data_IF_216146373373
#
_entry.id   IF_216146373373
#
_cell.length_a   1.000
_cell.length_b   1.000
_cell.length_c   1.000
_cell.angle_alpha   90.00
_cell.angle_beta   90.00
_cell.angle_gamma   90.00
#
_symmetry.space_group_name_H-M   'P 1'
#
loop_
_entity.id
_entity.type
_entity.pdbx_description
1 polymer ?
#
# COMPACT_ATOMS: atom_id res chain seq x y z
N UNK A 1 -37.69 1.74 -3.36
CA UNK A 1 -36.63 0.65 -2.73
C UNK A 1 -35.80 0.90 -1.35
N UNK A 2 -36.26 0.74 -0.68
CA UNK A 2 -35.24 1.49 0.58
C UNK A 2 -33.85 0.80 0.79
N UNK A 3 -32.67 1.88 0.62
CA UNK A 3 -31.29 1.12 0.65
C UNK A 3 -31.41 0.95 2.90
N UNK A 4 -31.38 -0.36 3.29
CA UNK A 4 -31.35 -0.66 4.59
C UNK A 4 -29.78 -0.05 4.91
N UNK A 5 -29.93 0.59 5.45
CA UNK A 5 -28.24 2.32 6.07
C UNK A 5 -28.42 1.38 7.35
N UNK A 6 -27.66 0.11 7.31
CA UNK A 6 -26.83 -0.57 8.48
C UNK A 6 -25.88 0.57 9.03
N UNK A 7 -26.32 0.60 10.00
CA UNK A 7 -25.51 1.45 11.03
C UNK A 7 -24.09 1.16 11.12
N UNK A 8 -23.43 2.36 10.61
CA UNK A 8 -22.19 2.27 10.25
C UNK A 8 -21.42 2.33 11.55
N UNK A 9 -20.36 0.97 11.33
CA UNK A 9 -19.45 0.74 13.17
C UNK A 9 -18.11 0.50 12.64
N UNK A 10 -17.26 1.24 13.30
CA UNK A 10 -15.64 1.57 13.01
C UNK A 10 -15.05 -0.04 13.28
N UNK A 11 -14.32 -0.67 12.07
CA UNK A 11 -13.88 -2.03 11.86
C UNK A 11 -12.86 -1.90 13.21
N UNK A 12 -11.95 -0.64 13.80
CA UNK A 12 -11.30 -0.96 14.84
C UNK A 12 -11.69 -1.07 16.05
N UNK A 13 -12.59 -0.77 16.22
CA UNK A 13 -13.37 -0.14 18.21
C UNK A 13 -14.97 -0.33 18.27
N UNK A 14 -15.90 -0.61 17.34
CA UNK A 14 -17.08 -1.29 17.16
C UNK A 14 -17.83 0.35 17.38
N UNK A 15 -17.16 1.24 17.58
CA UNK A 15 -17.80 2.47 17.94
C UNK A 15 -18.76 2.93 16.52
N UNK A 16 -20.13 3.24 16.79
CA UNK A 16 -21.17 3.81 15.55
C UNK A 16 -20.85 5.32 15.57
N UNK A 17 -20.20 6.00 15.96
CA UNK A 17 -20.08 7.32 15.91
C UNK A 17 -19.02 8.00 15.20
N UNK A 18 -19.74 9.23 14.24
CA UNK A 18 -18.18 8.99 12.66
C UNK A 18 -18.27 11.00 12.93
N UNK A 19 -17.34 11.75 12.27
CA UNK A 19 -16.74 12.43 12.31
C UNK A 19 -16.46 12.73 10.79
N UNK A 20 -16.41 13.80 9.92
CA UNK A 20 -15.94 14.05 8.51
C UNK A 20 -14.69 14.21 8.86
N UNK A 21 -13.53 13.38 7.60
CA UNK A 21 -12.38 13.57 7.40
C UNK A 21 -12.11 14.28 6.38
N UNK A 22 -12.81 14.08 5.39
CA UNK A 22 -12.58 14.70 3.91
C UNK A 22 -13.60 14.27 3.33
N UNK A 23 -14.20 14.79 1.86
CA UNK A 23 -15.07 14.35 0.67
C UNK A 23 -14.21 14.88 -0.52
N UNK A 24 -14.28 14.14 -1.69
CA UNK A 24 -13.95 14.56 -3.09
C UNK A 24 -14.26 13.63 -4.26
N UNK A 25 -13.99 14.15 -5.17
CA UNK A 25 -14.02 13.00 -6.36
C UNK A 25 -12.76 12.13 -6.51
N UNK A 26 -12.83 11.38 -7.47
CA UNK A 26 -11.89 10.70 -7.71
C UNK A 26 -11.15 11.63 -8.64
N UNK A 27 -9.88 12.11 -7.75
CA UNK A 27 -9.07 13.07 -8.55
C UNK A 27 -7.40 12.52 -9.53
N UNK A 28 -7.48 11.37 -9.33
CA UNK A 28 -6.17 10.55 -9.80
C UNK A 28 -7.24 10.15 -11.71
N UNK A 29 -7.92 9.16 -11.63
CA UNK A 29 -8.55 8.51 -12.79
C UNK A 29 -10.50 9.02 -13.17
N UNK A 30 -10.75 9.59 -12.31
CA UNK A 30 -12.24 10.19 -12.73
C UNK A 30 -13.36 8.63 -12.47
N UNK A 31 -12.78 7.69 -12.50
CA UNK A 31 -13.22 5.88 -12.71
C UNK A 31 -14.67 5.78 -12.22
N UNK A 32 -15.47 7.02 -11.14
CA UNK A 32 -16.78 6.73 -10.52
C UNK A 32 -16.71 7.77 -10.18
N UNK A 33 -18.09 7.80 -10.43
CA UNK A 33 -18.63 9.14 -10.54
C UNK A 33 -18.87 9.53 -8.76
N UNK A 34 -18.45 10.88 -8.12
CA UNK A 34 -18.43 11.31 -6.82
C UNK A 34 -19.44 11.86 -6.18
N UNK A 35 -19.54 12.83 -5.30
CA UNK A 35 -17.71 12.66 -3.97
C UNK A 35 -17.97 11.49 -3.18
N UNK A 36 -16.27 11.19 -3.28
CA UNK A 36 -16.05 9.84 -2.07
C UNK A 36 -16.10 10.28 -0.51
N UNK A 37 -16.78 9.58 0.34
CA UNK A 37 -16.25 10.54 1.94
C UNK A 37 -15.81 9.69 2.90
N UNK A 38 -14.39 10.23 3.13
CA UNK A 38 -13.79 9.85 4.28
C UNK A 38 -14.08 10.24 5.72
N UNK A 39 -14.70 8.99 6.85
CA UNK A 39 -15.11 9.29 7.89
C UNK A 39 -13.90 9.07 9.18
N UNK A 40 -14.18 9.59 9.89
CA UNK A 40 -13.32 9.22 11.15
C UNK A 40 -14.07 9.16 12.46
N UNK A 41 -13.43 7.78 13.26
CA UNK A 41 -13.96 7.06 13.81
C UNK A 41 -13.81 8.45 15.18
N UNK A 42 -15.00 8.71 16.00
CA UNK A 42 -14.97 9.40 17.52
C UNK A 42 -14.35 8.94 18.40
N UNK A 43 -13.92 8.00 18.51
CA UNK A 43 -13.47 7.32 19.79
C UNK A 43 -12.03 6.59 19.33
N UNK A 44 -11.71 6.16 18.36
CA UNK A 44 -10.71 5.91 18.39
C UNK A 44 -9.52 6.22 16.93
N UNK A 45 -10.23 7.03 16.22
CA UNK A 45 -9.98 8.12 15.70
C UNK A 45 -9.32 7.53 14.10
N UNK A 46 -9.56 5.97 13.80
CA UNK A 46 -9.82 5.59 12.66
C UNK A 46 -10.32 6.21 11.56
N UNK A 47 -9.67 6.04 10.08
CA UNK A 47 -10.66 6.77 9.34
C UNK A 47 -10.47 5.67 8.20
N UNK A 48 -11.88 5.46 8.00
CA UNK A 48 -12.41 4.37 6.72
C UNK A 48 -13.26 5.44 6.01
N UNK A 49 -13.08 5.15 4.53
CA UNK A 49 -13.99 5.23 3.34
C UNK A 49 -15.54 4.79 3.75
N UNK A 50 -17.19 6.09 3.59
CA UNK A 50 -17.75 5.51 3.83
C UNK A 50 -18.85 5.79 3.22
N UNK A 51 -20.01 5.26 2.41
CA UNK A 51 -20.15 3.58 2.47
C UNK A 51 -18.60 3.20 1.99
N UNK A 52 -17.45 1.92 2.19
CA UNK A 52 -16.76 0.90 1.46
C UNK A 52 -17.47 0.81 0.67
N UNK A 53 -17.16 0.58 -0.87
CA UNK A 53 -17.21 -0.01 -2.57
C UNK A 53 -18.16 -1.28 -2.13
N UNK A 54 -18.94 -2.26 -2.57
CA UNK A 54 -18.91 -3.46 -2.75
C UNK A 54 -18.03 -4.21 -3.42
N UNK A 55 -18.05 -5.47 -3.34
CA UNK A 55 -16.80 -6.23 -3.96
C UNK A 55 -16.95 -6.19 -5.82
N UNK A 56 -18.25 -6.11 -6.27
CA UNK A 56 -18.62 -5.91 -7.52
C UNK A 56 -18.48 -4.40 -8.30
N UNK A 57 -18.59 -3.53 -7.06
CA UNK A 57 -17.80 -2.28 -7.38
C UNK A 57 -16.47 -1.68 -7.27
N UNK A 58 -15.62 -3.06 -6.76
CA UNK A 58 -14.18 -2.39 -6.54
C UNK A 58 -13.61 -2.50 -7.74
N UNK A 59 -13.66 -3.12 -8.82
CA UNK A 59 -13.44 -3.32 -10.29
C UNK A 59 -13.25 -2.45 -11.00
N UNK A 60 -14.53 -1.68 -11.04
CA UNK A 60 -14.34 -0.40 -11.65
C UNK A 60 -13.37 0.99 -11.35
N UNK A 61 -13.18 0.59 -10.20
CA UNK A 61 -12.21 1.63 -9.34
C UNK A 61 -10.46 1.55 -9.97
N UNK A 62 -10.28 0.65 -10.75
CA UNK A 62 -9.43 0.29 -11.10
C UNK A 62 -9.20 0.27 -12.74
N UNK A 63 -9.11 1.36 -13.32
CA UNK A 63 -8.91 1.69 -14.71
C UNK A 63 -8.19 0.87 -15.58
N UNK A 64 -7.97 1.09 -16.74
CA UNK A 64 -7.17 0.06 -17.48
C UNK A 64 -5.83 1.35 -17.92
N UNK A 65 -5.92 2.59 -17.51
CA UNK A 65 -5.35 3.73 -17.46
C UNK A 65 -4.56 3.46 -15.63
N UNK A 66 -4.61 3.30 -14.82
CA UNK A 66 -4.50 2.60 -13.66
C UNK A 66 -2.51 2.68 -13.15
N UNK A 67 -2.24 3.45 -12.91
CA UNK A 67 -0.64 3.39 -13.26
C UNK A 67 -0.18 2.07 -12.85
N UNK A 68 -0.38 1.41 -11.73
CA UNK A 68 0.03 0.25 -11.43
C UNK A 68 0.28 -0.98 -12.73
N UNK A 69 -0.27 -0.89 -13.90
CA UNK A 69 -0.78 -1.68 -14.52
C UNK A 69 -0.72 -0.91 -16.31
N UNK A 70 -0.54 0.49 -15.94
CA UNK A 70 0.00 1.43 -17.34
C UNK A 70 1.03 2.03 -17.46
N UNK A 71 2.25 1.42 -18.08
CA UNK A 71 3.56 1.79 -18.67
C UNK A 71 3.56 3.07 -19.01
N UNK A 72 2.63 3.04 -20.01
CA UNK A 72 2.57 4.94 -20.44
C UNK A 72 2.06 5.72 -18.94
N UNK A 73 1.64 5.08 -17.89
CA UNK A 73 1.09 6.50 -17.45
C UNK A 73 2.20 7.09 -16.90
N UNK A 74 2.28 8.42 -16.41
CA UNK A 74 3.57 9.54 -16.06
C UNK A 74 3.88 8.85 -14.54
N UNK A 75 2.92 8.58 -13.57
CA UNK A 75 2.55 7.97 -12.23
C UNK A 75 3.58 6.55 -12.23
N UNK A 76 3.37 5.88 -13.53
CA UNK A 76 4.21 4.55 -13.25
C UNK A 76 5.48 5.11 -12.84
N UNK A 77 5.97 4.09 -12.01
CA UNK A 77 6.97 3.84 -11.02
C UNK A 77 8.23 2.97 -12.51
N UNK A 78 8.85 3.41 -13.17
CA UNK A 78 9.90 2.55 -13.98
C UNK A 78 11.23 3.38 -13.70
N UNK A 79 12.49 2.42 -14.66
CA UNK A 79 13.42 2.92 -14.70
C UNK A 79 14.77 2.69 -13.40
N UNK A 80 15.51 3.62 -13.44
CA UNK A 80 16.77 3.75 -12.47
C UNK A 80 15.87 4.07 -10.98
N UNK A 81 15.03 5.38 -10.75
CA UNK A 81 14.72 5.30 -9.60
C UNK A 81 14.02 4.15 -9.04
N UNK A 82 13.15 3.15 -9.76
CA UNK A 82 12.30 2.47 -9.39
C UNK A 82 12.92 1.06 -9.24
N UNK A 83 14.08 0.64 -9.50
CA UNK A 83 15.16 0.11 -9.01
C UNK A 83 16.02 -0.15 -8.33
N UNK A 84 15.95 1.51 -7.83
CA UNK A 84 17.27 1.69 -7.01
C UNK A 84 16.64 1.84 -5.18
N UNK A 85 15.09 1.94 -5.31
CA UNK A 85 14.20 2.28 -4.11
C UNK A 85 13.77 0.57 -3.94
N UNK A 86 13.72 -0.46 -4.98
CA UNK A 86 13.49 -2.04 -4.67
C UNK A 86 14.77 -2.19 -4.15
N UNK A 87 16.06 -1.84 -4.42
CA UNK A 87 17.49 -2.65 -4.14
C UNK A 87 17.35 -1.63 -2.40
N UNK A 88 16.97 -0.63 -2.35
CA UNK A 88 16.98 0.01 -1.07
C UNK A 88 15.73 -1.19 0.22
N UNK A 89 14.68 -1.19 -0.44
CA UNK A 89 13.78 -1.95 0.37
C UNK A 89 14.66 -3.35 0.38
N UNK A 90 15.17 -4.21 -0.87
CA UNK A 90 15.70 -5.45 0.02
C UNK A 90 17.10 -5.41 0.80
N UNK A 91 17.81 -3.90 1.06
CA UNK A 91 18.49 -3.93 1.72
C UNK A 91 17.90 -3.41 3.12
N UNK A 92 16.81 -2.73 3.27
CA UNK A 92 16.09 -3.00 4.55
C UNK A 92 15.36 -4.56 5.04
N UNK A 93 14.60 -5.00 4.33
CA UNK A 93 14.53 -6.66 4.79
C UNK A 93 15.25 -7.14 4.60
N UNK A 94 16.84 -6.80 4.51
CA UNK A 94 17.78 -7.64 5.19
C UNK A 94 18.34 -7.12 6.12
N UNK A 95 17.76 -6.38 7.00
CA UNK A 95 18.09 -6.03 8.44
C UNK A 95 17.06 -6.64 9.73
N UNK A 96 15.83 -7.15 8.62
CA UNK A 96 15.09 -7.97 9.93
C UNK A 96 15.31 -9.73 9.33
N UNK A 97 15.60 -9.85 8.59
CA UNK A 97 15.59 -11.24 8.27
C UNK A 97 17.18 -11.70 7.56
N UNK A 98 17.55 -12.56 7.94
CA UNK A 98 18.87 -13.55 7.13
C UNK A 98 17.75 -13.89 5.57
N UNK A 99 17.88 -13.28 4.45
CA UNK A 99 17.38 -13.53 3.48
C UNK A 99 18.00 -15.07 2.63
N UNK A 100 19.78 -15.38 3.08
CA UNK A 100 20.11 -16.82 2.36
C UNK A 100 19.14 -17.49 3.41
N UNK A 101 18.94 -17.44 4.01
CA UNK A 101 18.46 -18.70 5.28
C UNK A 101 16.74 -19.06 5.27
N UNK A 102 16.16 -18.20 3.86
CA UNK A 102 14.56 -18.21 3.85
C UNK A 102 14.27 -19.50 2.94
N UNK A 103 13.60 -20.35 3.48
CA UNK A 103 13.02 -21.35 2.41
C UNK A 103 11.73 -20.64 1.35
N UNK A 104 10.99 -20.18 1.94
CA UNK A 104 9.54 -19.41 1.50
C UNK A 104 9.80 -17.99 2.01
N UNK A 105 9.31 -16.84 0.50
CA UNK A 105 8.42 -15.81 0.40
C UNK A 105 7.69 -15.67 -0.39
N UNK A 106 6.71 -14.73 0.43
CA UNK A 106 5.49 -14.44 -0.27
C UNK A 106 5.28 -12.78 -0.53
N UNK A 107 4.97 -12.55 -1.88
CA UNK A 107 5.02 -10.93 -1.95
C UNK A 107 3.16 -10.55 -2.28
N UNK A 108 2.44 -10.42 -1.71
CA UNK A 108 0.95 -9.88 -1.58
C UNK A 108 0.95 -8.78 -2.04
N UNK A 109 0.15 -8.68 -3.59
CA UNK A 109 -0.16 -7.20 -4.45
C UNK A 109 1.40 -7.15 -5.36
N UNK A 110 2.02 -8.01 -5.95
CA UNK A 110 3.52 -7.95 -6.25
C UNK A 110 3.19 -6.99 -7.35
N UNK A 111 2.37 -6.65 -7.72
CA UNK A 111 2.35 -5.87 -9.53
C UNK A 111 3.15 -6.26 -10.32
N UNK A 112 4.02 -6.00 -10.98
CA UNK A 112 5.15 -6.23 -11.47
C UNK A 112 6.27 -7.75 -11.40
N UNK A 113 6.24 -8.14 -10.22
CA UNK A 113 7.18 -8.71 -9.41
C UNK A 113 8.66 -8.22 -9.31
N UNK A 114 8.69 -6.68 -9.51
CA UNK A 114 10.12 -6.53 -9.25
C UNK A 114 10.95 -6.55 -8.17
N UNK A 115 9.94 -6.70 -6.81
CA UNK A 115 10.80 -6.59 -5.76
C UNK A 115 11.22 -8.20 -5.73
N UNK A 116 10.38 -9.30 -5.98
CA UNK A 116 10.58 -10.77 -5.84
C UNK A 116 11.66 -11.08 -7.20
N UNK A 117 11.88 -10.19 -7.87
CA UNK A 117 13.10 -10.44 -9.22
C UNK A 117 14.47 -9.85 -8.57
N UNK A 118 14.63 -8.73 -7.58
CA UNK A 118 15.67 -8.52 -7.22
C UNK A 118 15.98 -9.04 -5.82
N UNK A 119 14.68 -9.91 -5.19
CA UNK A 119 15.20 -10.85 -4.25
C UNK A 119 15.95 -12.35 -4.44
N UNK A 120 15.70 -12.59 -5.54
CA UNK A 120 15.63 -13.84 -6.16
C UNK A 120 17.29 -13.96 -6.57
N UNK A 121 17.75 -12.53 -6.69
CA UNK A 121 19.08 -12.87 -6.76
C UNK A 121 19.78 -12.72 -5.53
N UNK A 122 19.50 -12.69 -4.37
CA UNK A 122 20.34 -12.78 -2.90
C UNK A 122 19.95 -13.39 -2.01
N UNK A 123 18.67 -14.44 -2.26
CA UNK A 123 18.25 -15.75 -1.70
C UNK A 123 18.65 -16.37 -2.48
N UNK A 124 18.51 -18.12 -1.18
CA UNK A 124 19.23 -19.18 -2.15
C UNK A 124 17.89 -19.73 -2.81
N UNK A 125 19.06 -20.46 -3.93
CA UNK A 125 17.77 -21.21 -5.30
C UNK A 125 17.10 -21.93 -4.88
N UNK A 126 17.39 -22.72 -3.68
CA UNK A 126 16.03 -23.40 -3.34
C UNK A 126 14.95 -22.55 -2.48
N UNK A 127 15.09 -21.33 -2.48
CA UNK A 127 14.03 -20.38 -1.36
C UNK A 127 13.30 -20.15 -2.69
N UNK A 128 11.85 -20.78 -1.96
CA UNK A 128 10.70 -20.58 -2.82
C UNK A 128 10.09 -19.10 -2.75
N UNK A 129 9.98 -18.25 -4.00
CA UNK A 129 9.14 -17.28 -4.31
C UNK A 129 8.17 -16.70 -5.28
N UNK A 130 7.16 -16.81 -4.09
CA UNK A 130 5.68 -16.56 -4.62
C UNK A 130 5.34 -15.06 -4.95
N UNK A 131 4.75 -14.36 -6.02
CA UNK A 131 3.82 -13.57 -6.15
C UNK A 131 2.43 -13.39 -6.10
N UNK A 132 1.60 -13.16 -5.42
CA UNK A 132 0.36 -12.79 -5.38
C UNK A 132 -0.66 -11.67 -6.29
N UNK A 133 -1.10 -11.45 -7.00
CA UNK A 133 -1.62 -10.20 -7.78
C UNK A 133 -3.24 -10.38 -8.57
N UNK A 134 -3.65 -9.07 -8.45
CA UNK A 134 -5.08 -9.42 -9.30
C UNK A 134 -5.27 -10.06 -10.62
N UNK A 135 -4.01 -9.50 -11.27
CA UNK A 135 -3.75 -10.58 -12.66
C UNK A 135 -2.03 -9.88 -13.54
N UNK A 136 -1.66 -10.81 -14.52
CA UNK A 136 -0.23 -10.47 -14.81
C UNK A 136 -0.24 -9.73 -15.92
N UNK A 137 0.59 -9.45 -16.09
CA UNK A 137 1.02 -8.67 -17.75
C UNK A 137 1.56 -10.30 -18.25
N UNK A 138 1.80 -10.20 -19.85
CA UNK A 138 2.20 -11.75 -20.19
C UNK A 138 3.90 -11.85 -19.92
N UNK A 139 4.59 -10.59 -20.47
CA UNK A 139 5.73 -10.69 -20.01
C UNK A 139 6.49 -10.80 -18.99
N UNK A 140 5.69 -10.14 -17.56
CA UNK A 140 5.85 -10.33 -16.29
C UNK A 140 6.04 -12.23 -15.98
N UNK A 141 4.74 -12.75 -16.32
CA UNK A 141 4.61 -14.09 -16.45
C UNK A 141 6.01 -15.57 -16.49
N UNK A 142 6.26 -15.07 -18.23
CA UNK A 142 7.31 -15.32 -18.61
C UNK A 142 8.50 -15.28 -18.19
N UNK A 143 8.82 -14.40 -17.55
CA UNK A 143 9.79 -13.86 -16.89
C UNK A 143 10.08 -14.36 -15.60
N UNK A 144 9.29 -14.30 -14.76
CA UNK A 144 8.66 -14.66 -13.62
C UNK A 144 8.86 -16.64 -13.44
N UNK A 145 8.77 -17.39 -14.33
CA UNK A 145 8.80 -18.08 -14.91
C UNK A 145 10.60 -18.97 -15.10
N UNK A 146 11.19 -18.09 -15.65
CA UNK A 146 12.94 -18.05 -16.53
C UNK A 146 13.58 -17.96 -14.40
N UNK A 147 13.12 -16.96 -13.70
CA UNK A 147 13.35 -16.92 -12.51
C UNK A 147 12.78 -18.05 -11.54
N UNK A 148 12.24 -18.66 -12.09
CA UNK A 148 11.78 -19.80 -10.78
C UNK A 148 11.07 -18.42 -9.97
N UNK A 149 10.07 -18.04 -9.99
CA UNK A 149 9.57 -17.59 -9.14
C UNK A 149 7.71 -17.83 -9.69
N UNK A 150 6.65 -18.18 -8.79
CA UNK A 150 5.53 -19.40 -8.71
C UNK A 150 4.60 -17.32 -8.87
N UNK A 151 3.83 -17.37 -9.61
CA UNK A 151 2.92 -16.37 -9.75
C UNK A 151 1.41 -16.73 -10.00
N UNK A 152 0.56 -16.00 -8.84
CA UNK A 152 -0.99 -16.92 -8.78
C UNK A 152 -1.60 -15.65 -8.81
N UNK A 153 -2.67 -15.72 -9.84
CA UNK A 153 -3.30 -14.81 -10.37
C UNK A 153 -4.91 -14.94 -8.83
N UNK A 154 -5.35 -13.54 -8.74
CA UNK A 154 -6.62 -13.61 -7.75
C UNK A 154 -6.66 -12.51 -7.03
N UNK A 155 -7.62 -12.16 -6.17
CA UNK A 155 -7.65 -11.26 -5.39
C UNK A 155 -7.61 -11.55 -3.88
N UNK A 156 -7.13 -10.32 -3.48
CA UNK A 156 -6.96 -10.72 -1.63
C UNK A 156 -7.16 -11.57 -0.64
N UNK A 157 -8.01 -12.90 -1.61
CA UNK A 157 -8.60 -13.52 -0.84
C UNK A 157 -7.86 -14.72 -1.37
N UNK A 158 -6.84 -14.73 -2.55
CA UNK A 158 -6.56 -16.02 -3.11
C UNK A 158 -4.97 -16.46 -1.95
N UNK A 159 -5.18 -15.79 -0.87
CA UNK A 159 -4.08 -16.09 0.61
C UNK A 159 -4.19 -17.62 0.96
N UNK A 160 -5.74 -17.86 0.60
CA UNK A 160 -6.18 -19.12 1.29
C UNK A 160 -5.61 -20.18 0.40
N UNK A 161 -5.12 -19.88 -0.81
CA UNK A 161 -4.40 -20.97 -1.71
C UNK A 161 -2.92 -21.27 -1.52
N UNK A 162 -2.28 -20.18 -0.48
CA UNK A 162 -0.96 -20.52 0.04
C UNK A 162 -1.01 -21.55 1.61
N UNK A 163 0.05 -22.34 1.50
CA UNK A 163 0.36 -23.76 2.80
C UNK A 163 0.75 -22.59 3.95
N UNK A 164 -0.03 -23.64 5.05
CA UNK A 164 -0.20 -23.14 6.40
C UNK A 164 0.99 -23.28 6.98
N UNK A 165 1.34 -22.39 8.17
CA UNK A 165 2.54 -22.52 8.87
C UNK A 165 3.84 -22.58 7.49
N UNK A 166 3.80 -22.14 6.78
CA UNK A 166 5.40 -22.71 5.79
C UNK A 166 5.70 -21.33 4.54
N UNK A 167 5.47 -20.00 5.24
CA UNK A 167 6.02 -19.21 5.13
C UNK A 167 7.45 -17.88 5.79
N UNK A 168 8.87 -18.23 5.73
CA UNK A 168 9.32 -17.75 6.36
C UNK A 168 9.72 -15.74 6.75
N UNK A 169 8.92 -15.54 5.28
CA UNK A 169 8.43 -13.90 4.98
C UNK A 169 7.69 -13.44 4.26
N UNK A 170 6.55 -12.54 4.69
CA UNK A 170 5.53 -12.75 3.48
C UNK A 170 5.42 -11.04 3.55
N UNK A 171 5.04 -10.21 2.75
CA UNK A 171 5.35 -8.76 2.50
C UNK A 171 3.83 -8.22 1.78
N UNK A 172 3.01 -7.55 2.42
CA UNK A 172 2.09 -6.93 1.68
C UNK A 172 2.24 -5.16 1.82
N UNK A 173 2.57 -4.39 0.79
CA UNK A 173 3.06 -3.23 0.39
C UNK A 173 2.31 -2.07 -0.41
N UNK A 174 1.39 -1.63 0.13
CA UNK A 174 0.00 -0.79 -0.31
C UNK A 174 -0.82 -1.62 -0.52
N UNK A 175 -1.06 -2.39 -0.06
CA UNK A 175 -2.61 -3.56 0.02
C UNK A 175 -3.42 -3.15 0.91
N UNK A 176 -2.97 -3.36 2.24
CA UNK A 176 -4.06 -3.22 3.26
C UNK A 176 -4.63 -1.80 3.41
N UNK A 177 -4.68 -1.17 2.68
CA UNK A 177 -5.78 0.51 3.07
C UNK A 177 -6.46 -0.21 1.88
N UNK A 178 -6.67 -0.91 1.09
CA UNK A 178 -7.66 -0.97 -0.07
C UNK A 178 -8.61 -2.21 0.20
N UNK A 179 -8.28 -3.14 1.11
CA UNK A 179 -8.86 -4.00 1.98
C UNK A 179 -10.53 -3.70 2.44
N UNK A 180 -11.11 -4.71 2.19
CA UNK A 180 -12.63 -4.50 2.95
C UNK A 180 -12.62 -4.27 4.00
N UNK A 181 -12.13 -5.60 4.58
CA UNK A 181 -11.65 -6.67 6.12
C UNK A 181 -10.02 -6.38 6.18
N UNK A 182 -9.36 -5.55 6.37
CA UNK A 182 -8.14 -5.62 6.54
C UNK A 182 -7.41 -6.63 7.86
N UNK A 183 -8.71 -6.39 9.04
CA UNK A 183 -8.05 -7.56 10.27
C UNK A 183 -8.90 -8.76 9.84
N UNK A 184 -9.28 -9.16 8.93
CA UNK A 184 -9.65 -10.64 8.94
C UNK A 184 -9.10 -10.92 7.78
N UNK A 185 -8.41 -10.17 6.81
CA UNK A 185 -7.09 -10.52 5.90
C UNK A 185 -5.58 -10.63 6.88
N UNK A 186 -5.44 -9.86 7.73
CA UNK A 186 -4.28 -10.22 8.36
C UNK A 186 -4.34 -11.64 9.24
N UNK A 187 -5.69 -12.00 9.70
CA UNK A 187 -6.01 -13.12 10.41
C UNK A 187 -5.39 -14.24 9.64
N UNK A 188 -6.02 -14.43 8.51
CA UNK A 188 -5.73 -15.29 7.66
C UNK A 188 -4.49 -15.54 7.03
N UNK A 189 -3.69 -14.32 6.76
CA UNK A 189 -2.20 -14.66 6.66
C UNK A 189 -1.26 -15.16 8.01
N UNK A 190 -2.06 -15.16 8.86
CA UNK A 190 -1.52 -15.27 10.26
C UNK A 190 -1.18 -16.91 10.28
N UNK A 191 -2.45 -17.24 9.85
CA UNK A 191 -2.28 -19.05 9.70
C UNK A 191 -1.14 -19.29 8.48
N UNK A 192 -0.92 -18.53 8.05
CA UNK A 192 0.16 -19.00 6.43
C UNK A 192 2.04 -18.93 7.18
N UNK A 193 1.89 -17.61 7.58
CA UNK A 193 3.30 -17.71 8.34
C UNK A 193 3.38 -18.85 9.34
N UNK A 194 5.02 -19.02 9.16
CA UNK A 194 5.62 -20.11 9.75
C UNK A 194 6.05 -19.99 11.35
N UNK A 195 6.34 -20.63 11.89
CA UNK A 195 6.67 -20.37 13.76
C UNK A 195 7.55 -18.75 13.97
N UNK A 196 8.59 -18.64 13.18
CA UNK A 196 9.33 -17.46 13.48
C UNK A 196 9.08 -17.05 12.14
N UNK A 197 8.25 -17.03 11.34
CA UNK A 197 8.14 -15.98 10.23
C UNK A 197 7.89 -14.61 10.59
N UNK A 198 7.92 -14.27 9.60
CA UNK A 198 8.01 -12.22 9.35
C UNK A 198 6.70 -12.23 8.44
N UNK A 199 5.99 -10.88 9.06
CA UNK A 199 5.10 -10.46 8.14
C UNK A 199 5.44 -8.78 7.62
N UNK A 200 5.98 -8.63 6.67
CA UNK A 200 6.34 -6.68 6.31
C UNK A 200 4.79 -5.99 6.04
N UNK A 201 4.42 -5.31 6.78
CA UNK A 201 3.29 -4.32 5.92
C UNK A 201 3.54 -2.93 5.80
N UNK A 202 3.32 -2.54 4.83
CA UNK A 202 3.65 -1.25 4.47
C UNK A 202 2.26 -0.50 4.04
N UNK A 203 1.69 0.98 4.41
CA UNK A 203 0.74 1.49 4.28
C UNK A 203 0.90 2.77 4.39
N UNK A 204 0.16 3.83 3.59
CA UNK A 204 0.16 5.46 4.00
C UNK A 204 -0.25 5.80 5.09
N UNK A 205 0.52 6.68 5.90
CA UNK A 205 0.10 7.13 7.58
C UNK A 205 -0.35 8.46 7.22
N UNK A 206 -1.47 8.62 7.75
CA UNK A 206 -1.96 9.93 8.30
C UNK A 206 -1.73 10.49 9.24
N UNK A 207 -0.41 10.75 9.00
CA UNK A 207 0.36 11.71 10.73
C UNK A 207 1.81 12.44 9.84
N UNK A 208 2.09 12.26 8.38
CA UNK A 208 3.35 13.07 7.91
C UNK A 208 3.09 14.32 7.97
N UNK A 209 4.32 15.32 7.33
CA UNK A 209 3.67 16.77 7.48
C UNK A 209 3.23 17.21 6.32
N UNK A 210 3.11 16.12 4.99
CA UNK A 210 2.41 17.02 3.65
C UNK A 210 0.87 16.42 4.09
N UNK A 211 0.95 15.47 4.91
CA UNK A 211 -0.59 15.16 5.42
C UNK A 211 -1.43 16.40 6.27
N UNK A 212 -0.45 16.67 6.96
CA UNK A 212 -0.39 18.12 7.68
C UNK A 212 -0.90 19.68 7.17
N UNK A 213 0.02 19.11 5.84
CA UNK A 213 0.13 20.77 5.24
C UNK A 213 -1.55 20.49 4.12
N UNK A 214 -1.57 19.65 3.58
CA UNK A 214 -2.93 19.02 2.77
C UNK A 214 -4.00 18.36 3.16
N UNK A 215 -4.07 18.20 4.61
CA UNK A 215 -4.98 17.89 5.12
C UNK A 215 -6.56 18.29 4.36
N UNK A 216 -7.78 17.32 4.50
CA UNK A 216 -8.97 18.24 4.61
C UNK A 216 -9.66 17.85 2.85
N UNK A 217 -8.74 18.10 1.63
CA UNK A 217 -8.78 18.38 0.44
C UNK A 217 -8.09 17.50 -0.66
N UNK A 218 -6.84 17.88 -0.08
CA UNK A 218 -5.71 17.39 -1.29
C UNK A 218 -4.43 16.59 -0.89
N UNK A 219 -4.39 15.95 0.27
CA UNK A 219 -2.99 15.05 0.37
C UNK A 219 -3.41 13.85 -0.73
N UNK A 220 -1.74 13.76 -0.65
CA UNK A 220 -2.07 12.22 -2.01
C UNK A 220 -2.42 10.98 -1.70
N UNK A 221 -2.34 11.09 -0.12
CA UNK A 221 -2.47 9.90 0.36
C UNK A 221 -3.92 9.20 0.87
N UNK A 222 -4.44 10.53 0.58
CA UNK A 222 -6.19 10.09 0.74
C UNK A 222 -6.69 8.92 -0.81
N UNK A 223 -6.44 8.96 -2.21
CA UNK A 223 -6.21 8.37 -2.90
C UNK A 223 -7.72 8.07 -2.82
N UNK A 224 -8.66 8.96 -2.92
CA UNK A 224 -10.27 8.36 -3.09
C UNK A 224 -10.40 7.81 -5.03
N UNK A 225 -11.38 6.66 -4.62
CA UNK A 225 -12.02 6.24 -3.72
C UNK A 225 -11.21 5.10 -3.13
N UNK A 226 -10.07 4.63 -3.69
CA UNK A 226 -9.30 3.49 -3.89
C UNK A 226 -9.06 2.88 -2.50
N UNK A 227 -8.24 4.00 -1.69
CA UNK A 227 -7.68 3.58 -0.34
C UNK A 227 -9.06 3.46 1.16
N UNK A 228 -9.57 2.57 1.22
CA UNK A 228 -10.79 2.27 2.09
C UNK A 228 -10.21 2.76 3.56
N UNK A 229 -9.26 2.37 3.95
CA UNK A 229 -8.79 2.37 5.20
C UNK A 229 -7.33 3.73 5.30
N UNK A 230 -7.16 4.69 6.01
CA UNK A 230 -6.36 5.53 6.36
C UNK A 230 -5.67 5.23 7.91
N UNK A 231 -4.51 4.34 8.06
CA UNK A 231 -3.83 3.87 9.06
C UNK A 231 -3.19 5.08 9.57
N UNK A 232 -3.15 5.41 11.18
CA UNK A 232 -2.11 5.58 12.08
C UNK A 232 -1.45 4.89 12.62
N UNK A 233 0.47 5.06 13.20
CA UNK A 233 1.03 4.03 13.68
C UNK A 233 -0.08 2.53 14.74
N UNK A 234 -0.82 3.71 15.81
CA UNK A 234 -1.69 3.38 16.45
C UNK A 234 -2.33 2.34 16.50
N UNK A 235 -3.35 2.92 15.25
CA UNK A 235 -4.51 2.46 14.17
C UNK A 235 -3.93 0.71 13.73
N UNK A 236 -2.83 1.02 12.89
CA UNK A 236 -2.18 -0.14 12.57
C UNK A 236 -1.88 -1.38 13.66
N UNK A 237 -1.30 -0.89 14.51
CA UNK A 237 -0.84 -1.54 15.52
C UNK A 237 -1.73 -2.46 16.28
N UNK A 238 -3.06 -1.45 17.09
CA UNK A 238 -4.41 -2.45 16.97
C UNK A 238 -4.48 -3.14 15.87
N UNK A 239 -4.72 -2.56 14.77
CA UNK A 239 -5.05 -4.10 13.83
C UNK A 239 -4.10 -4.90 13.90
N UNK A 240 -2.90 -5.17 13.55
CA UNK A 240 -1.92 -6.56 13.75
C UNK A 240 -2.53 -7.16 15.42
N UNK A 241 -2.68 -6.25 16.32
CA UNK A 241 -2.55 -6.64 17.41
C UNK A 241 -4.15 -7.63 17.13
N UNK A 242 -5.51 -7.12 17.05
CA UNK A 242 -6.76 -7.99 16.33
C UNK A 242 -6.65 -9.22 15.64
N UNK A 243 -5.78 -8.86 14.58
CA UNK A 243 -5.56 -10.03 14.39
C UNK A 243 -4.04 -11.16 14.65
N UNK A 244 -4.23 -11.23 16.18
CA UNK A 244 -3.13 -11.83 16.86
C UNK A 244 -1.67 -11.84 16.81
N UNK A 245 -1.45 -10.83 16.04
CA UNK A 245 0.31 -10.71 16.02
C UNK A 245 1.02 -10.04 16.94
N UNK A 246 2.30 -9.87 16.75
CA UNK A 246 3.52 -9.40 17.86
C UNK A 246 4.05 -8.63 17.03
N UNK A 247 4.27 -7.28 17.67
CA UNK A 247 5.19 -6.76 16.65
C UNK A 247 6.14 -6.59 17.36
N UNK A 248 7.03 -6.55 15.96
CA UNK A 248 8.08 -6.56 16.39
C UNK A 248 8.93 -5.41 16.02
N UNK A 249 8.77 -4.76 14.90
CA UNK A 249 9.26 -3.61 14.61
C UNK A 249 8.34 -2.50 13.70
N UNK A 250 8.11 -1.15 14.31
CA UNK A 250 6.85 -0.35 13.57
C UNK A 250 7.82 1.43 13.09
N UNK A 251 8.06 1.81 12.46
CA UNK A 251 8.82 2.90 11.61
C UNK A 251 8.25 3.70 10.50
N UNK A 252 8.61 5.10 10.73
CA UNK A 252 8.06 5.81 9.33
C UNK A 252 9.16 5.26 7.71
N UNK A 253 8.76 5.29 6.31
CA UNK A 253 9.46 5.25 5.10
C UNK A 253 8.97 6.48 4.47
N UNK A 254 10.19 6.65 3.32
CA UNK A 254 10.59 8.24 2.90
C UNK A 254 8.88 7.81 1.71
N UNK A 255 8.32 9.00 1.63
CA UNK A 255 6.84 8.86 0.48
C UNK A 255 7.28 9.81 -0.47
N UNK A 256 7.83 10.36 -1.06
CA UNK A 256 7.77 11.15 -2.30
C UNK A 256 6.82 11.41 -3.09
N UNK A 257 5.99 10.36 -3.16
CA UNK A 257 4.80 10.00 -4.04
C UNK A 257 3.48 10.75 -3.43
N UNK A 258 3.46 10.70 -2.06
CA UNK A 258 2.17 11.58 -1.66
C UNK A 258 2.41 13.40 -1.66
N UNK A 259 3.76 13.29 -1.37
CA UNK A 259 4.34 14.86 -1.60
C UNK A 259 3.73 15.22 -2.96
N UNK A 260 4.52 14.81 -4.11
CA UNK A 260 4.25 15.09 -5.71
C UNK A 260 2.81 14.85 -5.89
N UNK A 261 2.12 13.81 -5.06
CA UNK A 261 0.39 13.73 -5.97
C UNK A 261 -0.48 14.97 -4.89
N UNK A 262 -0.35 15.50 -3.80
CA UNK A 262 -0.56 16.26 -2.73
C UNK A 262 -0.64 17.59 -3.28
N UNK A 263 0.69 18.15 -4.18
CA UNK A 263 0.60 19.03 -4.82
C UNK A 263 -0.08 19.04 -6.16
N UNK A 264 0.20 17.97 -6.79
CA UNK A 264 -0.47 17.91 -8.22
C UNK A 264 -2.48 18.40 -7.83
N UNK A 265 -2.85 17.51 -6.68
CA UNK A 265 -4.02 17.67 -6.24
C UNK A 265 -4.38 19.10 -6.50
N UNK A 266 -3.59 20.05 -5.22
CA UNK A 266 -4.10 21.29 -4.91
C UNK A 266 -3.81 22.35 -6.18
N UNK A 267 -3.01 22.06 -6.96
CA UNK A 267 -2.61 22.53 -8.57
C UNK A 267 -3.65 22.57 -9.33
N UNK A 268 -4.43 21.10 -9.28
CA UNK A 268 -5.88 21.08 -10.23
C UNK A 268 -5.10 20.03 -11.23
N UNK A 269 -3.70 19.45 -11.41
CA UNK A 269 -2.93 18.85 -12.19
C UNK A 269 -3.59 17.59 -12.48
N UNK A 270 -5.21 16.87 -12.62
CA UNK A 270 -5.35 16.00 -12.68
C UNK A 270 -5.46 15.05 -14.14
N UNK A 271 -5.32 15.82 -15.37
CA UNK A 271 -5.39 14.90 -16.47
C UNK A 271 -5.20 16.54 -17.24
N UNK A 272 -3.79 16.01 -18.37
CA UNK A 272 -3.73 17.05 -19.63
C UNK A 272 -3.98 18.85 -19.47
N UNK A 273 -4.62 19.50 -18.57
CA UNK A 273 -5.30 20.49 -18.34
C UNK A 273 -4.17 21.76 -17.82
N UNK A 274 -3.47 21.21 -17.49
CA UNK A 274 -2.52 21.78 -16.53
C UNK A 274 -1.15 22.64 -17.20
N UNK A 275 -0.16 23.42 -17.28
CA UNK A 275 1.00 24.17 -17.51
C UNK A 275 1.71 22.62 -17.65
N UNK A 276 2.46 22.11 -19.20
CA UNK A 276 3.32 21.59 -19.74
C UNK A 276 4.30 21.16 -18.57
N UNK A 277 5.33 22.38 -18.19
CA UNK A 277 6.55 22.36 -17.49
C UNK A 277 6.27 22.10 -15.79
N UNK A 278 5.36 22.36 -15.36
CA UNK A 278 4.81 22.32 -14.01
C UNK A 278 4.05 20.65 -14.11
N UNK A 279 4.03 19.86 -15.05
CA UNK A 279 3.11 18.60 -14.94
C UNK A 279 4.63 17.74 -15.12
N UNK A 280 5.31 18.17 -16.11
CA UNK A 280 6.73 17.56 -16.35
C UNK A 280 7.37 17.78 -14.68
N UNK A 281 7.50 18.82 -13.83
CA UNK A 281 8.62 18.71 -12.88
C UNK A 281 7.75 18.04 -11.85
N UNK A 282 6.45 17.65 -11.23
CA UNK A 282 5.39 16.91 -10.59
C UNK A 282 5.57 15.69 -10.70
N UNK A 283 5.84 14.98 -11.05
CA UNK A 283 5.61 13.10 -11.70
C UNK A 283 7.07 12.31 -10.98
N UNK A 284 6.63 11.32 -10.67
CA UNK A 284 7.52 10.24 -10.21
C UNK A 284 8.76 10.12 -10.97
N UNK A 285 9.16 10.18 -11.81
CA UNK A 285 10.32 10.03 -13.01
C UNK A 285 11.05 11.21 -13.08
N UNK A 286 10.73 12.20 -11.87
CA UNK A 286 11.65 13.52 -12.31
C UNK A 286 12.99 12.85 -11.01
N UNK A 287 13.97 12.85 -11.14
CA UNK A 287 14.61 12.65 -10.01
C UNK A 287 14.85 13.70 -8.99
N UNK A 288 14.82 15.07 -9.44
CA UNK A 288 15.06 16.39 -8.91
C UNK A 288 13.93 16.33 -7.74
N UNK A 289 12.97 16.69 -8.23
CA UNK A 289 11.69 16.41 -7.29
C UNK A 289 11.33 14.65 -6.36
N UNK A 290 11.64 13.83 -6.96
CA UNK A 290 11.71 12.85 -5.87
C UNK A 290 12.64 13.07 -4.87
N UNK A 291 14.04 13.09 -5.45
CA UNK A 291 15.02 13.15 -4.23
C UNK A 291 14.78 14.20 -3.74
N UNK A 292 14.26 15.68 -3.81
CA UNK A 292 14.05 16.71 -2.85
C UNK A 292 12.91 16.22 -1.82
N UNK A 293 11.97 15.48 -2.09
CA UNK A 293 10.94 15.01 -1.30
C UNK A 293 11.28 13.77 -0.59
N UNK A 294 12.27 13.17 -0.79
CA UNK A 294 13.18 12.15 -0.47
C UNK A 294 13.92 12.66 0.53
N UNK A 295 14.63 13.48 0.53
CA UNK A 295 16.09 14.20 1.18
C UNK A 295 14.76 15.07 2.54
N UNK A 296 13.53 15.59 2.31
CA UNK A 296 12.73 16.46 3.26
C UNK A 296 12.55 15.09 4.08
N UNK A 297 11.40 13.75 3.51
CA UNK A 297 11.02 13.00 4.35
C UNK A 297 12.41 12.43 5.43
N UNK A 298 13.59 11.90 4.68
CA UNK A 298 14.26 11.45 5.81
C UNK A 298 15.20 12.10 6.56
N UNK A 299 14.70 13.82 6.28
CA UNK A 299 15.33 14.98 7.45
C UNK A 299 13.87 14.69 8.48
N UNK A 300 12.77 14.80 8.25
CA UNK A 300 11.66 14.30 9.34
C UNK A 300 11.54 13.21 9.93
N UNK A 301 12.03 12.31 9.35
CA UNK A 301 12.44 10.75 10.04
C UNK A 301 13.98 11.04 10.83
N UNK A 302 14.94 11.69 10.90
CA UNK A 302 16.20 11.55 11.41
C UNK A 302 15.39 12.81 12.85
N UNK A 303 14.91 13.65 12.29
CA UNK A 303 14.20 14.44 13.18
C UNK A 303 13.19 13.76 14.50
N UNK A 304 12.87 12.65 14.46
CA UNK A 304 11.71 11.45 15.03
C UNK A 304 10.48 12.31 14.57
N UNK A 305 10.48 12.74 13.56
CA UNK A 305 8.69 13.12 13.10
C UNK A 305 8.41 11.83 12.01
N UNK A 306 6.89 11.57 11.81
CA UNK A 306 6.73 10.47 10.72
C UNK A 306 6.52 11.11 9.58
N UNK A 307 6.39 10.20 8.66
CA UNK A 307 6.26 10.98 7.12
C UNK A 307 4.62 10.43 6.81
N UNK A 308 4.45 10.36 5.45
CA UNK A 308 3.21 10.21 5.49
C UNK A 308 3.04 8.41 4.60
N UNK A 309 4.68 8.04 4.88
CA UNK A 309 4.23 6.19 4.80
C UNK A 309 4.66 5.69 6.20
N UNK A 310 4.42 4.45 6.74
CA UNK A 310 4.74 3.35 7.74
C UNK A 310 4.86 2.18 7.64
N UNK A 311 5.85 1.20 7.52
CA UNK A 311 5.78 -0.22 8.14
C UNK A 311 5.65 -0.33 9.50
N UNK A 312 5.31 -1.63 9.42
CA UNK A 312 5.06 -2.55 10.59
C UNK A 312 5.78 -3.94 10.65
N UNK A 313 6.30 -4.47 10.83
CA UNK A 313 6.71 -5.88 11.12
C UNK A 313 6.42 -6.41 11.91
N UNK A 314 6.10 -7.54 11.76
CA UNK A 314 4.86 -8.50 12.56
C UNK A 314 5.18 -10.19 12.77
N UNK A 315 5.27 -10.20 13.58
CA UNK A 315 5.13 -12.37 13.88
C UNK A 315 4.12 -13.21 14.23
N UNK A 316 3.65 -13.89 14.16
CA UNK A 316 3.20 -14.72 15.37
C UNK A 316 3.71 -15.56 16.35
N UNK A 317 3.14 -15.33 17.48
CA UNK A 317 3.83 -16.24 18.87
C UNK A 317 3.80 -17.87 18.63
#
# INVERSE_FOLDING_TARGET
MGVEHGRWSCLLCGHGEQKLETSGPDYEYASAPGPFTLCQCEKCGHVSLNPIPKPDEVAALYPPAYYTVNPDSPLYLQGFIYERKIRFDIKRIGTYADLRRLRSIVDIGCGDAARLFELRKVVSKETECIGLDLRFQPDVVERASAANIKLREGSETNVDSLRDAAHDLMIMSQILEHLRDPIATLQRLRSKLAKNGLLLVETPHRGGLDYRLFRGRYWGGYHLPRHFHLFTKDSLAEAAKRAGYRIVRQGSLPSPGFWILSFRNALGLHSSHGSRSVFEFLNFSNLITVATFTALDMACIGLGMSTSNQFVLLTRD
#
